data_IF_416066590393
#
_entry.id   IF_416066590393
#
_cell.length_a   1.000
_cell.length_b   1.000
_cell.length_c   1.000
_cell.angle_alpha   90.00
_cell.angle_beta   90.00
_cell.angle_gamma   90.00
#
_symmetry.space_group_name_H-M   'P 1'
#
loop_
_entity.id
_entity.type
_entity.pdbx_description
1 polymer ?
#
# COMPACT_ATOMS: atom_id res chain seq x y z
N UNK A 1 -26.36 37.96 -55.81
CA UNK A 1 -25.97 36.98 -55.87
C UNK A 1 -25.27 37.11 -54.34
N UNK A 2 -26.27 36.27 -53.42
CA UNK A 2 -25.46 35.98 -52.28
C UNK A 2 -25.32 34.57 -52.31
N UNK A 3 -24.42 34.61 -50.95
CA UNK A 3 -23.24 33.40 -51.09
C UNK A 3 -24.07 32.87 -50.09
N UNK A 4 -24.28 31.50 -49.91
CA UNK A 4 -25.09 30.96 -48.82
C UNK A 4 -23.60 30.57 -48.32
N UNK A 5 -23.56 30.63 -46.88
CA UNK A 5 -22.33 29.60 -46.43
C UNK A 5 -23.20 28.55 -45.45
N UNK A 6 -22.40 27.10 -45.81
CA UNK A 6 -23.39 26.11 -45.11
C UNK A 6 -22.24 25.95 -43.64
N UNK A 7 -22.78 26.23 -42.94
CA UNK A 7 -21.83 25.58 -41.46
C UNK A 7 -22.35 24.30 -41.22
N UNK A 8 -21.17 23.36 -41.08
CA UNK A 8 -21.02 21.67 -40.70
C UNK A 8 -21.06 21.96 -39.42
N UNK A 9 -21.96 21.40 -38.90
CA UNK A 9 -22.00 21.23 -37.39
C UNK A 9 -21.17 20.00 -37.40
N UNK A 10 -20.07 19.65 -36.80
CA UNK A 10 -19.36 18.83 -36.34
C UNK A 10 -19.70 17.90 -35.08
N UNK A 11 -20.53 17.17 -34.74
CA UNK A 11 -20.94 16.53 -33.69
C UNK A 11 -20.25 15.73 -33.34
N UNK A 12 -19.63 15.69 -32.36
CA UNK A 12 -18.14 15.17 -31.98
C UNK A 12 -18.96 14.20 -30.61
N UNK A 13 -19.74 13.19 -31.09
CA UNK A 13 -19.92 12.04 -29.81
C UNK A 13 -18.78 11.81 -28.78
N UNK A 14 -19.03 12.25 -27.83
CA UNK A 14 -18.10 11.40 -26.51
C UNK A 14 -18.09 9.85 -26.47
N UNK A 15 -17.19 9.11 -26.93
CA UNK A 15 -17.46 7.90 -26.48
C UNK A 15 -16.99 7.72 -25.49
N UNK A 16 -18.24 7.06 -24.34
CA UNK A 16 -18.21 7.16 -22.93
C UNK A 16 -17.39 5.68 -22.52
N UNK A 17 -15.76 5.83 -22.42
CA UNK A 17 -14.80 4.98 -22.32
C UNK A 17 -16.05 4.31 -21.02
N UNK A 18 -16.83 3.30 -21.18
CA UNK A 18 -17.22 1.92 -20.35
C UNK A 18 -16.17 1.71 -19.28
N UNK A 19 -16.51 1.67 -18.05
CA UNK A 19 -15.59 1.38 -17.10
C UNK A 19 -15.63 -0.33 -17.50
N UNK A 20 -14.60 -0.37 -17.29
CA UNK A 20 -14.11 -2.21 -17.52
C UNK A 20 -14.64 -2.65 -16.04
N UNK A 21 -15.51 -3.74 -15.99
CA UNK A 21 -16.03 -4.10 -14.86
C UNK A 21 -15.06 -5.24 -14.55
N UNK A 22 -13.93 -4.79 -14.25
CA UNK A 22 -13.15 -6.05 -13.91
C UNK A 22 -13.50 -6.53 -12.14
N UNK A 23 -12.92 -7.57 -11.47
CA UNK A 23 -12.61 -8.33 -10.71
C UNK A 23 -11.69 -7.55 -9.24
N UNK A 24 -11.79 -7.60 -8.13
CA UNK A 24 -11.33 -6.95 -7.28
C UNK A 24 -9.38 -7.29 -7.49
N UNK A 25 -8.04 -7.02 -7.26
CA UNK A 25 -7.51 -7.45 -7.26
C UNK A 25 -6.93 -8.44 -6.55
N UNK A 26 -7.21 -9.00 -4.81
CA UNK A 26 -7.78 -9.31 -3.82
C UNK A 26 -9.04 -10.13 -3.51
N UNK A 27 -9.19 -11.19 -3.03
CA UNK A 27 -8.26 -12.53 -3.21
C UNK A 27 -7.60 -12.63 -4.40
N UNK A 28 -6.47 -13.31 -4.51
CA UNK A 28 -6.07 -14.42 -5.66
C UNK A 28 -4.72 -15.28 -5.29
N UNK A 29 -4.26 -16.16 -6.32
CA UNK A 29 -3.14 -16.95 -5.84
C UNK A 29 -1.95 -16.14 -5.54
N UNK A 30 -1.72 -16.49 -4.45
CA UNK A 30 -0.32 -16.13 -3.97
C UNK A 30 -0.76 -14.95 -2.95
N UNK A 31 -1.53 -14.79 -2.83
CA UNK A 31 -1.99 -14.05 -1.77
C UNK A 31 -2.89 -14.18 -0.29
N UNK A 32 -2.22 -13.53 0.88
CA UNK A 32 -2.80 -14.18 1.90
C UNK A 32 -3.11 -13.18 2.89
N UNK A 33 -4.50 -12.83 3.45
CA UNK A 33 -5.49 -12.29 4.03
C UNK A 33 -4.41 -12.30 5.31
N UNK A 34 -3.59 -11.59 6.08
CA UNK A 34 -3.56 -11.24 7.15
C UNK A 34 -4.58 -10.57 8.56
N UNK A 35 -4.89 -9.56 7.94
CA UNK A 35 -5.73 -8.88 9.31
C UNK A 35 -6.44 -8.25 8.27
N UNK A 36 -7.58 -7.97 8.80
CA UNK A 36 -8.93 -7.36 7.85
C UNK A 36 -9.75 -6.46 9.41
N UNK A 37 -9.84 -5.17 9.36
CA UNK A 37 -10.80 -4.56 9.95
C UNK A 37 -11.59 -3.79 9.26
N UNK A 38 -12.23 -2.80 10.12
CA UNK A 38 -13.00 -1.77 9.49
C UNK A 38 -12.37 -0.13 8.40
N UNK A 39 -11.26 -0.39 8.75
CA UNK A 39 -10.08 0.87 8.01
C UNK A 39 -9.39 0.16 7.70
N UNK A 40 -9.15 -1.03 7.79
CA UNK A 40 -7.50 -1.43 6.53
C UNK A 40 -7.88 -3.07 6.46
N UNK A 41 -7.51 -3.88 5.08
CA UNK A 41 -7.33 -5.05 5.04
C UNK A 41 -5.84 -4.86 4.42
N UNK A 42 -4.52 -6.19 5.53
CA UNK A 42 -3.31 -6.18 4.89
C UNK A 42 -3.48 -7.58 3.76
N UNK A 43 -2.58 -7.89 3.14
CA UNK A 43 -2.51 -8.69 2.76
C UNK A 43 -0.79 -8.84 2.70
N UNK A 44 -0.19 -10.08 2.54
CA UNK A 44 1.13 -10.95 1.93
C UNK A 44 0.93 -11.41 1.27
N UNK A 45 1.34 -10.92 -0.11
CA UNK A 45 1.64 -11.09 -1.56
C UNK A 45 2.84 -11.63 -1.99
N UNK A 46 2.52 -12.58 -3.10
CA UNK A 46 3.42 -13.22 -4.18
C UNK A 46 3.47 -13.15 -5.30
N UNK A 47 3.63 -12.38 -5.83
CA UNK A 47 3.91 -12.77 -7.85
C UNK A 47 4.55 -13.76 -8.07
N UNK A 48 3.67 -15.08 -7.74
CA UNK A 48 4.10 -16.08 -8.52
C UNK A 48 4.42 -16.56 -9.82
N UNK A 49 5.51 -17.07 -10.66
CA UNK A 49 5.76 -17.06 -12.36
C UNK A 49 4.50 -17.35 -13.20
N UNK A 50 3.50 -16.91 -12.53
CA UNK A 50 2.36 -16.66 -13.57
C UNK A 50 1.38 -15.35 -14.35
N UNK A 51 0.45 -15.48 -14.68
CA UNK A 51 -0.17 -14.13 -14.99
C UNK A 51 -1.66 -14.36 -14.25
N UNK A 52 -1.44 -13.08 -13.75
CA UNK A 52 -3.12 -12.70 -12.91
C UNK A 52 -4.33 -11.74 -14.14
N UNK A 53 -5.20 -12.52 -13.95
CA UNK A 53 -6.68 -11.75 -14.94
C UNK A 53 -6.40 -10.24 -14.55
N UNK A 54 -7.04 -9.56 -15.90
CA UNK A 54 -7.68 -8.34 -15.60
C UNK A 54 -8.27 -8.29 -14.17
N UNK A 55 -8.03 -7.10 -13.21
CA UNK A 55 -8.47 -6.80 -11.92
C UNK A 55 -8.62 -5.60 -11.42
N UNK A 56 -9.36 -4.64 -10.80
CA UNK A 56 -9.11 -3.44 -10.13
C UNK A 56 -8.92 -3.41 -9.20
N UNK A 57 -7.98 -2.40 -8.62
CA UNK A 57 -8.00 -1.82 -6.99
C UNK A 57 -9.19 -1.02 -6.46
N UNK A 58 -9.44 -1.75 -5.80
CA UNK A 58 -10.67 -0.93 -5.39
C UNK A 58 -10.33 0.10 -4.11
N UNK A 59 -9.62 -0.19 -3.25
CA UNK A 59 -9.39 0.82 -2.19
C UNK A 59 -7.41 1.17 -2.63
N UNK A 60 -7.39 2.55 -2.24
CA UNK A 60 -5.84 3.24 -2.15
C UNK A 60 -5.43 1.96 -0.73
N UNK A 61 -3.63 2.04 -1.51
CA UNK A 61 -3.08 0.89 -0.97
C UNK A 61 -1.50 1.62 -0.73
N UNK A 62 -1.08 1.07 -0.10
CA UNK A 62 0.70 1.17 0.36
C UNK A 62 1.41 -0.39 0.54
N UNK A 63 2.16 -0.21 0.80
CA UNK A 63 2.98 -1.29 0.98
C UNK A 63 4.54 -1.32 0.86
N UNK A 64 5.27 -2.85 1.83
CA UNK A 64 6.62 -2.43 1.53
C UNK A 64 7.20 -3.63 0.42
N UNK A 65 7.84 -4.14 -0.45
CA UNK A 65 8.30 -5.15 -1.09
C UNK A 65 9.26 -5.54 0.23
N UNK A 66 9.43 -6.78 0.08
CA UNK A 66 10.39 -7.64 1.20
C UNK A 66 10.99 -8.57 0.56
N UNK A 67 10.73 -9.18 -0.99
CA UNK A 67 11.25 -10.07 -1.58
C UNK A 67 11.57 -9.14 -3.13
N UNK A 68 13.11 -8.58 -3.64
CA UNK A 68 13.15 -8.39 -4.93
C UNK A 68 12.40 -8.93 -6.01
N UNK A 69 12.09 -9.06 -6.99
CA UNK A 69 11.60 -9.33 -8.53
C UNK A 69 11.50 -8.69 -9.40
N UNK A 70 10.52 -9.07 -10.13
CA UNK A 70 10.36 -8.92 -11.66
C UNK A 70 8.85 -8.87 -12.12
N UNK A 71 7.81 -7.93 -12.59
CA UNK A 71 6.85 -8.14 -13.28
C UNK A 71 6.16 -7.74 -14.36
N UNK A 72 6.12 -8.26 -15.16
CA UNK A 72 5.16 -7.23 -16.22
C UNK A 72 3.77 -6.56 -15.95
N UNK A 73 3.51 -5.98 -16.31
CA UNK A 73 2.29 -5.22 -15.67
C UNK A 73 1.63 -4.33 -16.91
N UNK A 74 0.69 -4.75 -17.51
CA UNK A 74 -0.13 -4.28 -18.81
C UNK A 74 -1.73 -3.70 -18.43
N UNK A 75 -1.45 -1.89 -18.87
CA UNK A 75 -2.24 -1.38 -18.90
C UNK A 75 -3.94 -1.80 -19.60
N UNK A 76 -5.40 -1.26 -19.35
CA UNK A 76 -6.50 -2.00 -19.80
C UNK A 76 -5.88 -1.42 -21.38
N UNK A 77 -4.96 -0.17 -21.92
CA UNK A 77 -4.91 -0.44 -23.90
C UNK A 77 -4.16 -0.65 -23.90
N UNK A 78 -3.46 -1.52 -23.17
CA UNK A 78 -2.50 -2.90 -23.88
C UNK A 78 -1.16 -2.69 -23.92
N UNK A 79 -0.81 -1.19 -23.23
CA UNK A 79 1.04 -1.38 -23.29
C UNK A 79 1.17 -1.90 -21.70
N UNK A 80 2.23 -2.93 -22.59
CA UNK A 80 3.07 -3.63 -21.43
C UNK A 80 4.08 -3.43 -20.88
N UNK A 81 4.76 -3.26 -19.91
CA UNK A 81 5.82 -2.58 -19.10
C UNK A 81 6.54 -3.54 -18.53
N UNK A 82 7.60 -4.19 -18.49
CA UNK A 82 8.30 -5.03 -17.22
C UNK A 82 9.09 -3.91 -16.14
N UNK A 83 9.38 -4.33 -14.50
CA UNK A 83 9.22 -3.88 -13.87
C UNK A 83 9.78 -4.21 -12.49
N UNK A 84 11.28 -4.12 -12.77
CA UNK A 84 12.35 -4.50 -11.06
C UNK A 84 11.32 -3.48 -10.32
N UNK A 85 11.64 -4.31 -9.34
CA UNK A 85 11.34 -3.93 -7.81
C UNK A 85 11.81 -4.71 -6.91
N UNK A 86 13.34 -3.62 -6.33
CA UNK A 86 13.98 -4.08 -5.25
C UNK A 86 13.18 -3.89 -3.66
N UNK A 87 13.64 -5.26 -2.41
CA UNK A 87 13.86 -5.26 -1.16
C UNK A 87 13.61 -4.02 -0.44
N UNK A 88 12.42 -3.30 0.22
CA UNK A 88 12.54 -2.91 1.43
C UNK A 88 11.60 -1.10 0.04
N UNK A 89 11.64 -1.33 -0.53
CA UNK A 89 10.75 -0.20 -1.80
C UNK A 89 9.50 -0.35 -1.40
N UNK A 90 9.05 1.21 -0.71
CA UNK A 90 7.69 1.54 -0.35
C UNK A 90 7.23 1.58 -1.44
N UNK A 91 5.67 1.07 -1.89
CA UNK A 91 4.80 1.71 -2.76
C UNK A 91 3.79 2.48 -2.00
N UNK A 92 2.93 3.12 -3.16
CA UNK A 92 1.51 3.69 -3.42
C UNK A 92 0.72 3.50 -4.07
N UNK A 93 -1.20 3.44 -4.22
CA UNK A 93 -1.39 3.66 -5.48
C UNK A 93 -2.58 3.99 -4.77
N UNK A 94 -3.31 5.00 -5.59
CA UNK A 94 -4.46 5.38 -5.78
C UNK A 94 -5.63 4.01 -6.12
N UNK A 95 -6.55 4.09 -5.69
CA UNK A 95 -7.74 3.12 -6.22
C UNK A 95 -8.31 3.36 -7.74
N UNK A 96 -8.80 2.62 -8.40
CA UNK A 96 -9.37 2.20 -9.81
C UNK A 96 -8.63 2.16 -10.44
N UNK A 97 -7.10 2.01 -10.64
CA UNK A 97 -6.39 1.58 -11.48
C UNK A 97 -6.82 -0.16 -11.79
N UNK A 98 -6.95 0.14 -12.92
CA UNK A 98 -7.00 -1.59 -14.13
C UNK A 98 -5.92 -1.95 -14.55
N UNK A 99 -5.95 -3.35 -14.32
CA UNK A 99 -4.73 -3.81 -15.43
C UNK A 99 -4.41 -5.14 -14.93
N UNK A 100 -3.87 -5.80 -16.06
CA UNK A 100 -3.19 -7.65 -15.68
C UNK A 100 -1.76 -6.92 -14.91
N UNK A 101 -1.07 -8.34 -14.76
CA UNK A 101 -0.08 -8.51 -14.33
C UNK A 101 0.59 -10.07 -14.08
N UNK A 102 1.80 -10.25 -14.59
CA UNK A 102 2.61 -11.58 -15.01
C UNK A 102 4.07 -11.63 -13.68
N UNK A 103 3.95 -12.66 -12.95
CA UNK A 103 5.50 -12.79 -12.35
C UNK A 103 5.98 -13.09 -13.45
N UNK A 104 7.23 -12.91 -13.27
CA UNK A 104 8.06 -13.20 -14.15
C UNK A 104 9.99 -13.95 -13.58
N UNK A 105 9.59 -13.61 -12.30
CA UNK A 105 11.15 -13.97 -11.37
C UNK A 105 10.60 -15.43 -11.31
N UNK A 106 11.90 -16.42 -11.24
CA UNK A 106 11.98 -17.30 -10.61
C UNK A 106 11.61 -17.75 -8.92
N UNK A 107 12.20 -16.82 -8.17
CA UNK A 107 11.83 -16.68 -6.74
C UNK A 107 10.84 -14.93 -7.16
N UNK A 108 9.78 -15.34 -6.20
CA UNK A 108 8.17 -14.81 -6.27
C UNK A 108 8.81 -13.20 -5.64
N UNK A 109 8.28 -12.28 -6.25
CA UNK A 109 8.76 -10.80 -5.80
C UNK A 109 7.64 -10.88 -4.85
N UNK A 110 7.90 -10.16 -3.84
CA UNK A 110 7.17 -10.44 -1.95
C UNK A 110 6.59 -9.34 -1.68
N UNK A 111 5.44 -9.32 -1.05
CA UNK A 111 5.18 -7.70 -0.51
C UNK A 111 4.03 -7.30 0.42
N UNK A 112 3.87 -6.50 1.20
CA UNK A 112 2.91 -6.41 2.05
C UNK A 112 2.19 -5.59 1.53
N UNK A 113 0.75 -5.40 1.48
CA UNK A 113 -0.06 -4.33 0.77
C UNK A 113 -0.84 -4.04 1.82
N UNK A 114 -1.34 -3.12 2.28
CA UNK A 114 -2.42 -2.19 3.40
C UNK A 114 -3.25 -1.64 2.07
N UNK A 115 -4.93 -2.30 1.68
CA UNK A 115 -5.74 -1.74 1.34
C UNK A 115 -6.60 -0.28 2.70
N UNK A 116 -6.24 0.39 1.93
CA UNK A 116 -6.78 1.29 2.95
C UNK A 116 -8.71 1.63 2.72
N UNK A 117 -9.63 1.10 3.62
CA UNK A 117 -10.83 1.07 3.18
C UNK A 117 -11.00 2.79 4.20
N UNK A 118 -11.40 3.17 5.02
CA UNK A 118 -11.90 4.44 5.41
C UNK A 118 -10.62 5.23 6.28
N UNK A 119 -10.14 6.32 5.88
CA UNK A 119 -9.61 6.95 6.87
C UNK A 119 -10.49 7.44 7.92
N UNK A 120 -9.71 7.56 9.05
CA UNK A 120 -10.37 7.46 10.28
C UNK A 120 -10.30 9.50 10.62
N UNK A 121 -11.65 9.81 10.36
CA UNK A 121 -11.48 11.52 10.34
C UNK A 121 -11.71 11.94 11.75
N UNK A 122 -11.86 12.70 12.67
CA UNK A 122 -11.97 13.80 14.25
C UNK A 122 -10.80 13.44 14.81
N UNK A 123 -10.64 14.52 15.84
CA UNK A 123 -9.30 14.67 16.68
C UNK A 123 -9.73 13.41 17.70
N UNK A 124 -8.26 12.70 18.16
CA UNK A 124 -8.29 11.86 19.30
C UNK A 124 -7.83 13.15 20.65
N UNK A 125 -8.36 12.66 21.43
CA UNK A 125 -8.22 13.53 22.88
C UNK A 125 -6.51 12.54 23.00
N UNK A 126 -5.31 13.47 23.03
CA UNK A 126 -4.17 13.27 23.23
C UNK A 126 -3.54 12.75 24.62
N UNK A 127 -3.27 11.80 25.09
CA UNK A 127 -2.61 11.09 26.10
C UNK A 127 -1.44 12.08 26.63
N UNK A 128 -2.15 13.42 27.55
CA UNK A 128 -0.93 14.26 27.93
C UNK A 128 0.01 13.51 28.85
N UNK A 129 0.28 12.57 29.22
CA UNK A 129 1.34 11.53 29.90
C UNK A 129 2.88 11.25 29.09
N UNK A 130 2.11 11.16 27.84
CA UNK A 130 3.02 9.69 26.83
C UNK A 130 2.88 10.76 25.71
N UNK A 131 4.20 10.41 25.06
CA UNK A 131 4.53 10.85 23.60
C UNK A 131 4.03 10.77 22.85
N UNK A 132 3.86 11.45 21.47
CA UNK A 132 2.87 11.12 20.36
C UNK A 132 4.03 10.38 19.05
N UNK A 133 3.88 9.51 18.27
CA UNK A 133 4.81 9.58 17.65
C UNK A 133 4.60 10.18 15.92
N UNK A 134 5.33 10.77 15.83
CA UNK A 134 7.16 9.89 15.95
C UNK A 134 7.52 10.50 16.87
N UNK A 135 8.26 10.05 17.98
CA UNK A 135 9.80 10.22 18.82
C UNK A 135 10.45 10.09 18.21
N UNK A 136 11.94 10.22 18.48
CA UNK A 136 13.14 10.35 18.30
C UNK A 136 13.53 9.92 17.08
N UNK A 137 13.31 10.31 15.90
CA UNK A 137 13.72 11.00 14.58
C UNK A 137 13.62 9.83 13.74
N UNK A 138 13.03 8.77 13.89
CA UNK A 138 12.97 7.94 12.71
C UNK A 138 12.70 8.26 11.41
N UNK A 139 13.31 7.79 10.28
CA UNK A 139 13.13 7.29 9.10
C UNK A 139 11.98 7.83 8.32
N UNK A 140 11.60 8.55 7.70
CA UNK A 140 10.33 9.03 6.77
C UNK A 140 10.68 8.30 5.39
N UNK A 141 10.03 7.41 5.05
CA UNK A 141 10.54 6.94 4.13
C UNK A 141 9.31 7.67 2.44
N UNK A 142 7.92 7.84 3.64
CA UNK A 142 7.04 8.23 2.81
C UNK A 142 6.38 9.12 3.27
N UNK A 143 5.73 10.32 2.15
CA UNK A 143 4.72 11.29 3.06
C UNK A 143 3.52 11.54 1.87
N UNK A 144 2.71 11.29 2.26
CA UNK A 144 1.39 12.05 1.13
C UNK A 144 0.22 11.96 1.87
N UNK A 145 -1.15 12.37 1.27
CA UNK A 145 -1.97 12.81 1.90
C UNK A 145 -3.03 11.60 2.79
N UNK A 146 -2.45 10.60 2.32
CA UNK A 146 -2.97 9.43 2.53
C UNK A 146 -2.56 8.69 3.84
N UNK A 147 -1.33 8.76 3.39
CA UNK A 147 0.01 7.47 4.59
C UNK A 147 0.94 8.47 5.08
N UNK A 148 2.00 7.97 5.87
CA UNK A 148 3.59 8.28 6.45
C UNK A 148 3.72 6.76 6.36
N UNK A 149 4.56 6.58 6.12
CA UNK A 149 5.93 5.81 6.34
C UNK A 149 7.00 6.31 6.94
N UNK A 150 7.55 5.29 8.04
CA UNK A 150 8.72 5.09 8.64
C UNK A 150 9.13 3.99 8.65
N UNK A 151 10.66 3.67 8.40
CA UNK A 151 11.37 2.69 8.52
C UNK A 151 12.26 2.68 10.04
N UNK A 152 12.09 1.14 10.87
CA UNK A 152 12.85 1.33 12.09
C UNK A 152 13.91 1.15 11.56
N UNK A 153 14.81 1.23 11.86
CA UNK A 153 16.21 1.19 11.45
C UNK A 153 17.27 0.02 12.69
N UNK A 154 18.12 -0.58 12.43
CA UNK A 154 19.14 -1.41 13.60
C UNK A 154 19.10 -0.71 15.18
N UNK A 155 19.03 1.11 14.65
CA UNK A 155 18.90 1.80 16.03
C UNK A 155 18.32 1.45 16.87
N UNK A 156 16.53 1.81 16.59
CA UNK A 156 15.07 1.15 16.92
C UNK A 156 15.22 -0.08 17.86
N UNK A 157 15.63 -1.20 16.79
CA UNK A 157 15.71 -2.23 17.37
C UNK A 157 16.67 -2.67 19.03
N UNK A 158 17.15 -1.71 18.92
CA UNK A 158 17.93 -2.00 20.17
C UNK A 158 18.12 -1.36 21.18
N UNK A 159 16.75 -0.74 21.41
CA UNK A 159 16.24 0.62 22.20
C UNK A 159 14.96 -0.71 22.29
N UNK A 160 14.90 -0.30 24.16
CA UNK A 160 13.09 -0.55 24.78
C UNK A 160 12.36 0.54 24.01
N UNK A 161 11.45 0.40 23.34
CA UNK A 161 10.61 0.97 22.26
C UNK A 161 9.15 1.29 23.57
N UNK A 162 10.08 3.15 23.96
CA UNK A 162 8.94 3.11 25.30
C UNK A 162 7.15 3.79 24.92
N UNK A 163 6.38 3.39 26.18
CA UNK A 163 4.94 4.18 25.68
C UNK A 163 5.02 5.03 24.83
N UNK A 164 4.22 5.01 23.93
CA UNK A 164 3.69 6.18 23.45
C UNK A 164 2.21 5.87 22.88
N UNK A 165 1.76 6.88 21.79
CA UNK A 165 0.50 6.42 21.15
C UNK A 165 0.60 7.63 19.63
N UNK A 166 -0.35 7.06 18.77
CA UNK A 166 0.09 7.21 17.31
C UNK A 166 -0.93 8.56 17.26
N UNK A 167 -1.20 9.20 16.71
CA UNK A 167 -2.12 10.49 16.32
C UNK A 167 -2.75 10.03 15.04
N UNK A 168 -3.04 8.87 14.28
CA UNK A 168 -3.44 8.23 13.58
C UNK A 168 -3.11 6.95 13.90
N UNK A 169 -4.64 5.98 13.14
CA UNK A 169 -4.41 4.89 12.88
C UNK A 169 -2.51 4.45 12.25
N UNK A 170 -2.25 3.07 13.00
CA UNK A 170 -1.11 2.48 11.95
C UNK A 170 -0.95 1.63 12.22
N UNK A 171 -0.35 1.01 10.49
CA UNK A 171 -0.63 -0.47 10.71
C UNK A 171 1.16 -0.85 11.04
N UNK A 172 1.70 -1.84 11.77
CA UNK A 172 3.39 -2.01 11.78
C UNK A 172 3.48 -3.41 11.43
N UNK A 173 4.36 -3.09 10.20
CA UNK A 173 5.34 -4.70 10.12
C UNK A 173 6.04 -4.38 10.53
N UNK A 174 6.94 -5.44 10.45
CA UNK A 174 8.18 -6.21 10.95
C UNK A 174 7.86 -7.58 10.03
N UNK A 175 9.59 -7.91 9.96
CA UNK A 175 10.00 -9.36 9.35
C UNK A 175 11.05 -9.88 10.33
N UNK A 176 10.80 -11.19 10.49
CA UNK A 176 11.86 -12.10 11.45
C UNK A 176 13.47 -11.94 10.64
N UNK A 177 14.43 -13.35 10.97
CA UNK A 177 15.62 -13.76 10.06
C UNK A 177 15.20 -14.50 9.09
N UNK A 178 13.91 -14.94 9.58
CA UNK A 178 13.54 -16.37 8.54
C UNK A 178 12.68 -15.58 7.30
N UNK A 179 12.46 -13.98 7.09
CA UNK A 179 11.67 -13.37 6.19
C UNK A 179 10.28 -13.63 6.19
N UNK A 180 10.01 -13.63 7.53
CA UNK A 180 8.29 -14.35 7.57
C UNK A 180 7.99 -12.70 8.15
N UNK A 181 6.86 -12.26 7.61
CA UNK A 181 6.53 -10.99 7.71
C UNK A 181 5.13 -10.85 8.78
N UNK A 182 4.97 -10.02 9.80
CA UNK A 182 4.31 -10.01 11.01
C UNK A 182 3.88 -8.63 10.81
N UNK A 183 2.59 -8.67 11.31
CA UNK A 183 1.38 -7.34 10.83
C UNK A 183 0.83 -7.23 12.23
N UNK A 184 0.76 -5.75 12.66
CA UNK A 184 -0.07 -5.52 13.79
C UNK A 184 -0.54 -4.39 13.73
N UNK A 185 -2.14 -3.63 14.32
CA UNK A 185 -2.75 -2.59 13.32
C UNK A 185 -2.98 -1.76 15.26
N UNK A 186 -2.78 -0.52 15.09
CA UNK A 186 -2.69 0.30 16.25
C UNK A 186 -3.77 1.48 15.90
N UNK A 187 -4.60 1.44 17.04
CA UNK A 187 -6.10 2.28 16.78
C UNK A 187 -5.43 3.99 17.46
N UNK A 188 -5.58 4.52 16.80
CA UNK A 188 -5.13 6.29 16.97
C UNK A 188 -5.43 6.51 18.38
N UNK A 189 -4.55 6.99 18.87
CA UNK A 189 -4.73 7.42 20.60
C UNK A 189 -4.57 6.27 21.42
N UNK A 190 -4.35 4.82 21.12
CA UNK A 190 -3.97 3.97 22.11
C UNK A 190 -2.82 4.10 22.45
N UNK A 191 -2.70 3.72 23.91
CA UNK A 191 -1.02 3.53 24.10
C UNK A 191 -0.60 2.19 24.14
N UNK A 192 0.77 1.93 23.44
CA UNK A 192 1.15 1.01 23.52
C UNK A 192 2.96 0.88 23.65
N UNK A 193 3.35 -0.04 23.53
CA UNK A 193 5.28 -0.08 23.48
C UNK A 193 5.64 -1.59 22.94
N UNK A 194 6.98 -1.63 22.77
CA UNK A 194 7.62 -3.06 22.29
C UNK A 194 6.96 -3.96 21.17
N UNK A 195 6.08 -2.98 20.18
CA UNK A 195 5.13 -4.14 19.05
C UNK A 195 6.64 -4.46 18.44
N UNK A 196 7.84 -3.91 17.84
CA UNK A 196 8.41 -4.58 17.10
C UNK A 196 9.72 -5.42 18.09
N UNK A 197 9.73 -6.74 18.06
CA UNK A 197 11.31 -7.30 18.36
C UNK A 197 12.31 -6.85 17.90
N UNK A 198 13.52 -7.09 19.02
CA UNK A 198 14.85 -6.69 19.12
C UNK A 198 15.54 -8.06 17.80
N UNK A 199 14.51 -8.70 17.95
CA UNK A 199 14.99 -9.32 16.70
C UNK A 199 14.50 -9.18 15.43
N UNK A 200 13.92 -8.45 15.07
CA UNK A 200 13.08 -8.12 13.65
C UNK A 200 14.26 -7.25 13.24
N UNK A 201 14.34 -8.01 11.19
CA UNK A 201 15.69 -7.65 10.49
C UNK A 201 15.20 -6.34 9.74
N UNK A 202 14.12 -6.27 9.82
CA UNK A 202 13.23 -4.73 9.03
C UNK A 202 11.92 -4.81 10.10
N UNK A 203 11.42 -3.51 9.87
CA UNK A 203 10.19 -2.93 10.33
C UNK A 203 9.95 -1.67 9.74
N UNK A 204 8.49 -1.59 9.58
CA UNK A 204 7.93 -0.17 9.21
C UNK A 204 6.45 0.08 9.87
N UNK A 205 6.42 1.50 9.93
CA UNK A 205 5.13 1.83 10.40
C UNK A 205 4.48 2.74 9.15
N UNK A 206 3.13 2.40 9.19
CA UNK A 206 2.26 2.85 7.83
C UNK A 206 0.96 3.84 8.70
N UNK A 207 1.35 4.62 9.23
CA UNK A 207 0.08 5.41 9.75
C UNK A 207 -0.82 6.51 8.85
N UNK A 208 -1.92 5.81 9.06
CA UNK A 208 -3.25 5.86 7.65
C UNK A 208 -3.75 7.32 8.01
N UNK A 209 -3.61 8.04 7.19
CA UNK A 209 -4.02 9.93 7.41
C UNK A 209 -5.46 10.28 7.14
#
# INVERSE_FOLDING_TARGET
>A
MRKLALLLFICTIPIAQGQVNAPPAYPRDGAIKMLENKHVIVWDISWLKQDYPIHRHRYDHTGVYYSPGDRIITSTDGEAREVHTDAWNISFQLNGVTHTESGISDEPLRAIFIQIKRPVTGAIEANSLLPQFPHDSPLERRSNERVKVWEYDEYFSSTVDPAHYHGNDAVVVWFDADNQANVHFISRGAAHSNDIPTAAVGAFIFEIL
#
